data_IF_324395498664
#
_entry.id   IF_324395498664
#
_cell.length_a   1.000
_cell.length_b   1.000
_cell.length_c   1.000
_cell.angle_alpha   90.00
_cell.angle_beta   90.00
_cell.angle_gamma   90.00
#
_symmetry.space_group_name_H-M   'P 1'
#
loop_
_entity.id
_entity.type
_entity.pdbx_description
1 polymer ?
#
# COMPACT_ATOMS: atom_id res chain seq x y z
N UNK A 1 -16.35 -17.42 -0.63
CA UNK A 1 -16.23 -16.92 -2.31
C UNK A 1 -16.89 -15.59 -2.63
N UNK A 2 -16.07 -14.70 -3.20
CA UNK A 2 -17.27 -13.74 -3.10
C UNK A 2 -16.04 -12.26 -3.19
N UNK A 3 -14.83 -12.59 -2.89
CA UNK A 3 -13.73 -11.48 -2.74
C UNK A 3 -13.18 -11.96 -4.33
N UNK A 4 -12.52 -10.12 -4.67
CA UNK A 4 -12.26 -10.44 -6.04
C UNK A 4 -11.43 -9.31 -6.49
N UNK A 5 -9.81 -9.35 -7.32
CA UNK A 5 -9.31 -8.43 -7.44
C UNK A 5 -9.69 -7.34 -8.28
N UNK A 6 -10.09 -6.74 -7.99
CA UNK A 6 -10.24 -4.98 -8.43
C UNK A 6 -8.89 -4.52 -9.54
N UNK A 7 -7.53 -4.33 -8.96
CA UNK A 7 -6.65 -3.99 -9.03
C UNK A 7 -5.34 -4.53 -8.55
N UNK A 8 -4.14 -4.21 -9.36
CA UNK A 8 -2.93 -5.05 -9.62
C UNK A 8 -1.86 -4.20 -9.78
N UNK A 9 -0.90 -4.02 -8.46
CA UNK A 9 0.30 -3.29 -9.18
C UNK A 9 1.51 -4.13 -8.71
N UNK A 10 2.60 -4.42 -10.23
CA UNK A 10 3.60 -4.89 -9.18
C UNK A 10 4.76 -4.13 -9.16
N UNK A 11 6.09 -5.17 -8.67
CA UNK A 11 7.29 -3.75 -8.19
C UNK A 11 6.98 -2.82 -7.69
N UNK A 12 6.51 -2.88 -6.55
CA UNK A 12 6.08 -2.14 -5.34
C UNK A 12 7.60 -2.01 -4.10
N UNK A 13 7.16 -0.83 -3.66
CA UNK A 13 8.41 -1.29 -2.81
C UNK A 13 7.47 -0.79 -1.40
N UNK A 14 7.20 -1.28 -0.16
CA UNK A 14 6.55 -0.86 1.37
C UNK A 14 7.54 -0.23 1.89
N UNK A 15 7.99 0.82 1.98
CA UNK A 15 8.84 1.85 2.19
C UNK A 15 8.49 1.08 4.15
N UNK A 16 9.94 1.37 4.69
CA UNK A 16 10.60 0.74 6.08
C UNK A 16 9.97 2.42 7.34
N UNK A 17 8.91 1.77 8.11
CA UNK A 17 8.70 3.25 9.15
C UNK A 17 10.31 4.06 9.27
N UNK A 18 10.33 5.38 9.85
CA UNK A 18 11.69 6.20 10.29
C UNK A 18 13.04 5.52 10.38
N UNK A 19 12.96 4.73 10.89
CA UNK A 19 13.99 4.20 11.97
C UNK A 19 14.83 3.16 10.38
N UNK A 20 14.24 2.83 9.64
CA UNK A 20 15.20 2.26 8.48
C UNK A 20 14.70 2.71 6.74
N UNK A 21 15.47 3.36 7.07
CA UNK A 21 14.87 4.11 5.59
C UNK A 21 15.90 3.63 4.19
N UNK A 22 16.63 2.15 4.68
CA UNK A 22 17.38 1.51 3.11
C UNK A 22 16.85 0.21 3.16
N UNK A 23 15.49 -0.48 3.79
CA UNK A 23 15.44 -1.53 3.85
C UNK A 23 13.48 -1.57 3.21
N UNK A 24 13.32 -0.75 2.10
CA UNK A 24 12.02 -0.94 1.55
C UNK A 24 11.70 -2.34 1.22
N UNK A 25 10.26 -3.24 1.43
CA UNK A 25 10.39 -4.44 0.58
C UNK A 25 9.55 -4.32 -0.48
N UNK A 26 9.77 -5.31 -1.45
CA UNK A 26 9.81 -5.34 -2.75
C UNK A 26 8.91 -5.93 -2.60
N UNK A 27 7.49 -6.32 -3.84
CA UNK A 27 6.41 -7.25 -3.58
C UNK A 27 5.48 -6.61 -4.56
N UNK A 28 4.25 -7.14 -4.23
CA UNK A 28 2.78 -6.81 -5.43
C UNK A 28 1.76 -6.20 -4.45
N UNK A 29 0.81 -5.22 -4.82
CA UNK A 29 -0.02 -4.41 -4.24
C UNK A 29 -1.00 -4.65 -4.75
N UNK A 30 -1.84 -5.61 -3.99
CA UNK A 30 -3.51 -6.19 -4.73
C UNK A 30 -4.52 -5.27 -4.08
N UNK A 31 -5.61 -4.69 -4.94
CA UNK A 31 -6.95 -4.07 -4.16
C UNK A 31 -8.05 -4.89 -4.63
N UNK A 32 -8.47 -5.87 -3.91
CA UNK A 32 -10.05 -6.30 -3.98
C UNK A 32 -11.00 -5.56 -3.47
N UNK A 33 -12.48 -6.19 -3.45
CA UNK A 33 -13.77 -5.68 -3.40
C UNK A 33 -14.14 -5.74 -1.90
N UNK A 34 -12.65 -5.95 -1.34
CA UNK A 34 -12.80 -6.22 0.14
C UNK A 34 -11.73 -5.67 1.02
N UNK A 35 -10.37 -5.43 0.39
CA UNK A 35 -9.43 -5.11 0.91
C UNK A 35 -7.80 -4.52 -0.25
N UNK A 36 -6.95 -4.19 0.83
CA UNK A 36 -5.54 -3.84 0.24
C UNK A 36 -4.88 -4.71 0.96
N UNK A 37 -4.16 -6.11 -0.15
CA UNK A 37 -3.00 -6.04 0.63
C UNK A 37 -1.75 -6.63 -0.16
N UNK A 38 -0.65 -5.96 0.26
CA UNK A 38 0.54 -6.38 -0.16
C UNK A 38 1.50 -7.74 0.21
N UNK A 39 1.82 -8.39 -0.83
CA UNK A 39 3.01 -9.59 -1.17
C UNK A 39 4.06 -9.16 -1.28
N UNK A 40 5.12 -9.29 -0.29
CA UNK A 40 6.25 -8.99 -0.01
C UNK A 40 7.36 -10.45 -0.85
N UNK A 41 7.96 -10.02 -1.68
CA UNK A 41 9.06 -11.15 -2.47
C UNK A 41 9.41 -11.78 -1.93
N UNK A 42 10.20 -11.68 -0.32
CA UNK A 42 10.58 -11.92 0.49
C UNK A 42 10.02 -11.97 1.57
N UNK A 43 9.59 -13.38 1.92
CA UNK A 43 9.03 -13.38 3.59
C UNK A 43 9.93 -13.57 4.71
N UNK A 44 9.98 -12.23 5.61
CA UNK A 44 10.82 -12.42 6.37
C UNK A 44 9.90 -12.93 7.74
N UNK A 45 10.51 -13.14 8.56
CA UNK A 45 10.49 -14.10 10.18
C UNK A 45 9.88 -12.44 10.65
N UNK A 46 10.56 -11.76 10.78
CA UNK A 46 10.05 -10.24 10.95
C UNK A 46 8.96 -9.93 10.61
N UNK A 47 7.96 -10.35 9.87
CA UNK A 47 6.77 -9.34 9.52
C UNK A 47 5.56 -9.61 10.80
N UNK A 48 5.95 -10.54 11.36
CA UNK A 48 5.66 -10.73 12.99
C UNK A 48 5.12 -9.64 13.97
N UNK A 49 6.05 -8.39 13.21
CA UNK A 49 6.49 -7.50 14.30
C UNK A 49 5.16 -6.66 14.21
N UNK A 50 4.09 -6.84 14.97
CA UNK A 50 2.68 -5.73 14.71
C UNK A 50 1.53 -6.12 15.47
N UNK A 51 0.67 -5.29 15.74
CA UNK A 51 -0.68 -5.99 15.90
C UNK A 51 -1.35 -6.89 15.09
N UNK A 52 -1.35 -8.06 15.47
CA UNK A 52 -1.99 -9.48 14.87
C UNK A 52 -3.33 -9.44 14.94
N UNK A 53 -3.99 -9.66 13.65
CA UNK A 53 -5.30 -10.15 13.58
C UNK A 53 -5.05 -11.45 13.00
N UNK A 54 -5.76 -12.60 13.67
CA UNK A 54 -6.16 -13.89 13.10
C UNK A 54 -6.77 -13.68 11.57
N UNK A 55 -7.75 -12.98 11.86
CA UNK A 55 -8.32 -12.44 10.34
C UNK A 55 -7.76 -11.99 9.15
N UNK A 56 -6.70 -10.86 9.74
CA UNK A 56 -6.45 -9.89 8.54
C UNK A 56 -4.95 -10.00 8.30
N UNK A 57 -4.01 -10.60 7.03
CA UNK A 57 -2.52 -10.48 7.24
C UNK A 57 -1.79 -9.32 7.73
N UNK A 58 -0.70 -9.25 8.23
CA UNK A 58 0.46 -8.47 8.52
C UNK A 58 0.77 -7.17 7.49
N UNK A 59 0.09 -7.37 6.25
CA UNK A 59 0.19 -6.26 5.02
C UNK A 59 -1.41 -5.56 4.70
N UNK A 60 -2.18 -6.74 5.16
CA UNK A 60 -3.63 -6.65 4.56
C UNK A 60 -4.12 -5.33 5.39
N UNK A 61 -5.15 -4.31 4.85
CA UNK A 61 -5.98 -3.37 4.86
C UNK A 61 -7.49 -3.44 4.56
N UNK A 62 -8.39 -3.47 5.40
CA UNK A 62 -9.92 -3.68 5.02
C UNK A 62 -10.07 -2.37 4.44
N UNK A 63 -10.90 -2.56 3.66
CA UNK A 63 -10.97 -0.82 3.20
C UNK A 63 -11.77 0.20 3.91
N UNK A 64 -12.92 -0.81 4.62
CA UNK A 64 -13.37 -0.15 5.72
C UNK A 64 -12.47 0.54 6.66
N UNK A 65 -11.31 0.01 6.84
CA UNK A 65 -10.54 0.55 7.70
C UNK A 65 -9.03 1.06 7.26
N UNK A 66 -9.28 1.98 5.94
CA UNK A 66 -8.78 3.07 5.49
C UNK A 66 -9.44 4.50 5.91
N UNK A 67 -8.61 5.17 6.62
CA UNK A 67 -8.84 6.35 7.04
C UNK A 67 -8.67 7.27 6.11
N UNK A 68 -7.40 7.38 5.46
CA UNK A 68 -7.16 8.78 4.84
C UNK A 68 -6.09 8.20 3.78
N UNK A 69 -6.29 8.29 2.41
CA UNK A 69 -4.60 8.55 1.21
C UNK A 69 -4.14 9.50 1.07
N UNK A 70 -2.95 9.28 1.07
CA UNK A 70 -1.96 10.32 0.49
C UNK A 70 -1.14 10.08 -0.84
N UNK A 71 -1.08 10.75 -1.67
CA UNK A 71 -0.16 11.23 -3.01
C UNK A 71 1.29 11.10 -2.03
N UNK A 72 2.36 10.82 -2.26
CA UNK A 72 3.35 11.18 -2.05
C UNK A 72 4.35 10.79 -3.91
N UNK A 73 5.80 11.71 -3.91
CA UNK A 73 6.64 11.88 -4.37
C UNK A 73 7.81 10.47 -4.38
N UNK A 74 7.36 9.60 -4.28
CA UNK A 74 8.29 7.93 -3.65
C UNK A 74 8.97 8.36 -2.60
N UNK A 75 8.67 9.54 -2.08
CA UNK A 75 9.13 9.28 -0.45
C UNK A 75 8.05 9.48 1.04
N UNK A 76 8.61 9.73 1.97
CA UNK A 76 7.83 9.82 3.14
C UNK A 76 7.06 11.19 3.40
N UNK A 77 8.37 12.48 3.14
CA UNK A 77 7.75 13.81 3.33
C UNK A 77 7.07 14.59 2.78
N UNK A 78 6.82 14.98 1.41
CA UNK A 78 6.03 15.30 0.36
C UNK A 78 4.58 14.72 0.07
N UNK A 79 3.48 15.01 0.56
CA UNK A 79 2.64 14.65 0.17
C UNK A 79 1.28 15.26 0.16
N UNK A 80 -0.12 14.37 -0.91
CA UNK A 80 -0.81 15.39 -1.05
C UNK A 80 -2.09 14.68 -1.01
N UNK A 81 -3.01 14.85 0.33
CA UNK A 81 -4.28 14.31 0.31
C UNK A 81 -4.96 13.90 -1.07
N UNK A 82 -5.30 12.68 -1.00
CA UNK A 82 -6.44 12.23 -2.31
C UNK A 82 -7.86 12.16 -1.39
N UNK A 83 -8.76 12.51 -2.40
CA UNK A 83 -10.14 12.49 -2.34
C UNK A 83 -10.85 11.50 -3.07
N UNK A 84 -12.08 11.15 -2.77
CA UNK A 84 -12.81 10.62 -3.92
C UNK A 84 -12.98 11.33 -5.05
N UNK A 85 -12.88 11.21 -6.19
CA UNK A 85 -13.05 11.36 -7.27
C UNK A 85 -11.69 12.38 -7.55
N UNK A 86 -10.99 12.55 -6.88
CA UNK A 86 -9.81 13.98 -6.93
C UNK A 86 -9.19 13.38 -8.54
N UNK A 87 -8.23 13.99 -9.54
CA UNK A 87 -7.37 14.12 -10.65
C UNK A 87 -6.19 13.07 -9.89
N UNK A 88 -5.74 11.94 -10.13
CA UNK A 88 -4.37 11.38 -10.54
C UNK A 88 -3.73 11.04 -11.19
N UNK A 89 -2.10 11.56 -11.35
CA UNK A 89 -1.64 11.58 -12.27
C UNK A 89 -1.07 10.37 -12.94
N UNK A 90 -1.39 9.78 -13.86
CA UNK A 90 -1.58 8.75 -14.82
C UNK A 90 0.11 7.75 -14.72
N UNK A 91 1.12 8.10 -14.18
CA UNK A 91 1.92 7.80 -13.42
C UNK A 91 2.09 8.26 -12.10
N UNK A 92 1.48 6.94 -11.09
CA UNK A 92 1.74 7.52 -9.56
C UNK A 92 3.25 7.26 -9.34
N UNK A 93 4.18 7.70 -8.29
CA UNK A 93 5.27 7.83 -7.73
C UNK A 93 5.11 7.01 -6.60
N UNK A 94 4.00 7.47 -5.45
CA UNK A 94 4.04 7.05 -4.08
C UNK A 94 2.85 7.15 -3.54
N UNK A 95 2.31 6.22 -2.67
CA UNK A 95 0.43 6.32 -1.87
C UNK A 95 1.51 6.06 -0.44
N UNK A 96 0.82 6.35 0.56
CA UNK A 96 0.38 6.75 2.02
C UNK A 96 -0.78 6.18 2.09
N UNK A 97 -1.57 4.77 2.78
CA UNK A 97 -2.40 4.30 3.36
C UNK A 97 -2.20 4.92 4.80
N UNK A 98 -3.24 5.84 5.47
CA UNK A 98 -3.29 5.95 7.03
C UNK A 98 -4.53 4.99 7.31
N UNK A 99 -4.59 4.61 8.10
CA UNK A 99 -5.37 3.28 8.66
C UNK A 99 -5.80 4.16 9.67
N UNK A 100 -7.35 3.68 10.67
CA UNK A 100 -7.97 3.92 11.50
C UNK A 100 -7.52 3.33 12.78
N UNK A 101 -6.68 2.28 12.36
CA UNK A 101 -6.07 1.62 13.71
C UNK A 101 -4.74 2.06 14.32
N UNK A 102 -4.26 3.42 13.40
CA UNK A 102 -2.95 4.29 13.22
C UNK A 102 -1.89 3.25 12.08
N UNK A 103 -2.27 2.50 12.21
CA UNK A 103 -0.94 1.48 11.01
C UNK A 103 -0.92 2.45 9.19
N UNK A 104 0.48 2.84 9.35
CA UNK A 104 0.64 3.83 8.12
C UNK A 104 1.48 2.71 7.37
N UNK A 105 0.90 3.21 6.23
CA UNK A 105 1.84 2.28 4.96
C UNK A 105 1.93 3.02 3.44
N UNK A 106 3.56 2.96 3.52
CA UNK A 106 3.57 3.90 2.49
C UNK A 106 4.31 2.82 1.51
N UNK A 107 3.96 3.19 0.21
CA UNK A 107 4.48 2.66 -0.93
C UNK A 107 4.87 3.38 -2.04
N UNK A 108 5.92 3.16 -2.53
CA UNK A 108 6.70 3.68 -3.94
C UNK A 108 6.30 2.68 -5.39
N UNK A 109 5.95 3.17 -5.95
CA UNK A 109 5.76 2.87 -7.55
C UNK A 109 6.79 3.47 -8.54
N UNK A 110 7.98 3.87 -8.01
CA UNK A 110 9.02 4.36 -9.09
C UNK A 110 9.34 3.18 -10.03
N UNK A 111 9.26 2.00 -9.62
CA UNK A 111 9.93 0.81 -10.42
C UNK A 111 8.64 0.02 -10.72
N UNK A 112 7.57 0.51 -10.72
CA UNK A 112 6.29 -0.41 -10.82
C UNK A 112 5.97 0.11 -12.46
N UNK A 113 5.34 -0.47 -13.07
CA UNK A 113 5.22 -0.48 -14.91
C UNK A 113 3.77 0.25 -14.34
N UNK A 114 3.52 1.28 -15.39
CA UNK A 114 2.13 1.82 -15.45
C UNK A 114 0.89 0.93 -15.99
N UNK A 115 0.37 0.33 -14.93
CA UNK A 115 -0.65 -0.70 -14.99
C UNK A 115 -2.56 -0.07 -15.00
N UNK A 116 -2.82 -1.18 -15.61
CA UNK A 116 -4.69 -1.14 -15.16
C UNK A 116 -5.59 -0.76 -14.27
N UNK A 117 -5.14 0.77 -14.06
CA UNK A 117 -6.11 1.59 -13.63
C UNK A 117 -7.31 1.97 -14.12
N UNK A 118 -8.90 1.87 -13.71
CA UNK A 118 -10.26 2.12 -14.32
C UNK A 118 -9.92 2.24 -15.74
N UNK A 119 -10.05 1.06 -16.51
CA UNK A 119 -11.04 1.30 -17.60
C UNK A 119 -12.32 1.83 -17.89
#
# INVERSE_FOLDING_TARGET
NGEQVVGVAESVVLLAPLSERERGRFGSLFVTNYKLTFVPIDASSNDEYGQRNQLVGAFDVPLTGVGALWQTDGGLTRRRRLVPRSDVPAKLKGLQVVCKNMKVLSFNFTNSPIGNGRQ
#
